data_IF_239998178988
#
_entry.id   IF_239998178988
#
_cell.length_a   1.000
_cell.length_b   1.000
_cell.length_c   1.000
_cell.angle_alpha   90.00
_cell.angle_beta   90.00
_cell.angle_gamma   90.00
#
_symmetry.space_group_name_H-M   'P 1'
#
loop_
_entity.id
_entity.type
_entity.pdbx_description
1 polymer ?
#
# COMPACT_ATOMS: atom_id res chain seq x y z
N UNK A 1 11.24 -4.26 15.64
CA UNK A 1 11.31 -5.71 14.65
C UNK A 1 10.39 -5.84 13.44
N UNK A 2 9.27 -6.09 13.86
CA UNK A 2 7.91 -6.30 12.57
C UNK A 2 8.19 -5.65 12.03
N UNK A 3 8.15 -3.85 12.46
CA UNK A 3 8.13 -3.44 10.99
C UNK A 3 8.78 -3.13 10.02
N UNK A 4 9.87 -3.65 10.17
CA UNK A 4 11.43 -3.72 9.35
C UNK A 4 11.06 -4.86 7.86
N UNK A 5 10.49 -6.06 8.76
CA UNK A 5 9.96 -6.78 8.27
C UNK A 5 9.11 -6.93 6.65
N UNK A 6 8.12 -5.96 7.13
CA UNK A 6 7.13 -5.21 6.23
C UNK A 6 7.88 -4.28 5.51
N UNK A 7 8.82 -3.72 5.93
CA UNK A 7 9.04 -3.23 4.16
C UNK A 7 9.91 -4.06 3.45
N UNK A 8 10.49 -4.75 3.88
CA UNK A 8 10.88 -6.01 2.96
C UNK A 8 9.72 -7.01 2.20
N UNK A 9 8.62 -6.81 2.56
CA UNK A 9 7.26 -7.45 2.54
C UNK A 9 6.56 -6.54 1.28
N UNK A 10 6.63 -5.33 1.59
CA UNK A 10 6.09 -4.37 0.30
C UNK A 10 6.73 -4.44 -0.52
N UNK A 11 8.26 -4.81 -0.89
CA UNK A 11 8.80 -4.76 -1.98
C UNK A 11 8.52 -5.86 -3.17
N UNK A 12 8.05 -6.98 -2.36
CA UNK A 12 7.49 -8.09 -3.07
C UNK A 12 6.27 -8.46 -3.20
N UNK A 13 5.56 -7.31 -2.56
CA UNK A 13 4.24 -6.56 -3.32
C UNK A 13 3.70 -5.69 -4.41
N UNK A 14 5.05 -5.41 -5.17
CA UNK A 14 5.11 -4.11 -6.15
C UNK A 14 4.46 -4.55 -6.83
N UNK A 15 3.63 -5.52 -7.59
CA UNK A 15 2.62 -6.09 -8.39
C UNK A 15 1.55 -5.62 -7.92
N UNK A 16 1.05 -5.74 -6.52
CA UNK A 16 -0.27 -5.50 -5.80
C UNK A 16 0.01 -4.52 -6.06
N UNK A 17 0.60 -3.31 -5.91
CA UNK A 17 0.72 -1.70 -5.87
C UNK A 17 0.28 -1.19 -7.41
N UNK A 18 1.39 -1.61 -8.63
CA UNK A 18 0.49 -1.89 -9.48
C UNK A 18 -0.76 -2.03 -10.25
N UNK A 19 -1.56 -2.95 -9.75
CA UNK A 19 -2.79 -3.55 -9.96
C UNK A 19 -3.89 -2.71 -9.05
N UNK A 20 -3.55 -1.73 -7.87
CA UNK A 20 -3.75 -0.95 -6.87
C UNK A 20 -4.19 0.54 -7.64
N UNK A 21 -3.20 0.75 -8.43
CA UNK A 21 -3.06 2.35 -9.12
C UNK A 21 -4.17 2.03 -10.00
N UNK A 22 -4.11 0.80 -11.01
CA UNK A 22 -4.43 0.57 -11.98
C UNK A 22 -6.42 0.35 -12.01
N UNK A 23 -6.83 0.16 -10.63
CA UNK A 23 -7.94 -0.81 -10.46
C UNK A 23 -9.07 0.66 -10.74
N UNK A 24 -9.97 0.94 -11.47
CA UNK A 24 -11.17 2.03 -11.32
C UNK A 24 -11.72 1.67 -10.16
N UNK A 25 -11.60 0.54 -9.41
CA UNK A 25 -12.45 0.74 -8.28
C UNK A 25 -11.83 1.36 -6.61
N UNK A 26 -10.68 1.82 -7.43
CA UNK A 26 -9.70 2.72 -5.71
C UNK A 26 -10.17 3.95 -6.17
N UNK A 27 -10.46 4.67 -5.29
CA UNK A 27 -10.99 6.31 -5.53
C UNK A 27 -9.20 7.06 -5.90
N UNK A 28 -9.44 8.00 -6.50
CA UNK A 28 -8.47 8.77 -7.32
C UNK A 28 -7.50 9.64 -6.51
N UNK A 29 -8.35 9.84 -5.25
CA UNK A 29 -7.25 10.43 -3.76
C UNK A 29 -6.83 9.86 -2.98
N UNK A 30 -6.97 8.38 -3.18
CA UNK A 30 -6.68 6.89 -1.96
C UNK A 30 -5.21 7.02 -3.42
N UNK A 31 -5.45 6.40 -4.64
CA UNK A 31 -4.28 6.67 -5.89
C UNK A 31 -3.17 7.58 -5.50
N UNK A 32 -3.72 8.90 -5.36
CA UNK A 32 -2.61 9.79 -5.38
C UNK A 32 -1.84 9.88 -4.08
N UNK A 33 -2.86 9.86 -3.10
CA UNK A 33 -1.39 9.25 -1.63
C UNK A 33 -0.79 8.41 -1.59
N UNK A 34 -0.87 7.28 -1.85
CA UNK A 34 -0.31 6.18 -2.03
C UNK A 34 1.04 6.44 -3.00
N UNK A 35 0.39 6.80 -4.10
CA UNK A 35 1.19 6.98 -4.93
C UNK A 35 2.51 7.88 -5.09
N UNK A 36 1.62 9.25 -4.23
CA UNK A 36 2.98 10.29 -3.35
C UNK A 36 3.56 9.66 -2.70
N UNK A 37 2.99 8.54 -1.13
CA UNK A 37 4.06 8.13 -0.04
C UNK A 37 5.38 6.90 -0.89
N UNK A 38 4.55 6.64 -2.19
CA UNK A 38 5.62 5.62 -2.99
C UNK A 38 6.85 6.61 -3.15
N UNK A 39 6.18 7.44 -3.85
CA UNK A 39 7.07 8.34 -4.68
C UNK A 39 8.01 8.94 -4.06
N UNK A 40 7.81 9.37 -2.63
CA UNK A 40 8.60 9.78 -1.73
C UNK A 40 9.48 8.43 -0.77
N UNK A 41 9.08 7.50 -0.74
CA UNK A 41 9.56 6.55 -0.32
C UNK A 41 11.30 6.03 -1.24
N UNK A 42 10.54 6.13 -2.54
CA UNK A 42 11.53 5.87 -4.01
C UNK A 42 12.53 7.50 -3.73
N UNK A 43 12.51 8.14 -3.56
CA UNK A 43 13.02 9.49 -3.45
C UNK A 43 14.01 9.31 -2.62
N UNK A 44 13.71 8.98 -1.36
CA UNK A 44 14.36 8.84 -0.20
C UNK A 44 15.15 8.13 -0.07
N UNK A 45 15.15 6.58 -0.93
CA UNK A 45 16.13 5.57 -1.31
C UNK A 45 17.01 5.81 -2.31
N UNK A 46 16.52 6.76 -3.24
CA UNK A 46 17.98 7.43 -4.61
C UNK A 46 18.81 8.58 -3.73
N UNK A 47 18.35 9.60 -2.82
CA UNK A 47 19.07 10.53 -2.16
C UNK A 47 18.35 11.22 -1.25
N UNK A 48 18.64 10.22 0.54
CA UNK A 48 18.39 10.45 1.93
C UNK A 48 18.59 11.38 2.22
N UNK A 49 19.36 12.96 1.59
CA UNK A 49 20.09 13.68 1.75
C UNK A 49 19.47 15.28 1.54
N UNK A 50 18.94 15.09 0.39
CA UNK A 50 18.05 16.18 -0.34
C UNK A 50 16.72 16.72 -0.38
N UNK A 51 16.05 15.88 0.70
CA UNK A 51 14.54 16.36 0.22
C UNK A 51 13.75 16.98 1.64
N UNK A 52 14.76 17.33 2.45
CA UNK A 52 14.05 17.58 3.65
C UNK A 52 14.92 18.86 3.64
N UNK A 53 14.35 20.07 2.98
CA UNK A 53 14.94 21.14 3.32
C UNK A 53 15.32 21.62 4.86
N UNK A 54 15.81 22.11 5.40
CA UNK A 54 15.98 21.98 7.24
C UNK A 54 14.76 22.82 8.01
N UNK A 55 13.81 22.99 7.03
CA UNK A 55 12.77 24.26 7.41
C UNK A 55 11.72 23.62 8.12
N UNK A 56 11.41 21.96 8.16
CA UNK A 56 10.35 21.32 8.62
C UNK A 56 10.92 21.22 10.28
N UNK A 57 10.70 22.53 11.13
CA UNK A 57 10.14 22.63 12.36
C UNK A 57 10.86 21.83 13.39
N UNK A 58 11.77 21.22 13.88
CA UNK A 58 12.33 20.95 15.02
C UNK A 58 11.85 19.71 15.48
N UNK A 59 11.79 18.64 14.23
CA UNK A 59 11.40 17.03 14.30
C UNK A 59 13.32 16.07 14.46
N UNK A 60 14.46 16.87 14.84
CA UNK A 60 15.13 16.74 15.29
C UNK A 60 15.62 14.88 16.01
N UNK A 61 14.37 14.25 16.05
CA UNK A 61 14.63 13.00 17.13
C UNK A 61 13.91 11.77 16.03
N UNK A 62 13.73 12.03 14.66
CA UNK A 62 13.24 10.64 13.98
C UNK A 62 13.97 10.40 13.57
N UNK A 63 15.15 9.35 13.65
CA UNK A 63 16.34 8.75 13.33
C UNK A 63 15.99 8.19 12.12
N UNK A 64 16.70 8.37 11.06
CA UNK A 64 16.74 8.61 9.67
C UNK A 64 16.37 7.09 8.99
N UNK A 65 15.89 5.64 9.32
CA UNK A 65 15.35 4.88 9.03
C UNK A 65 13.80 4.36 9.72
N UNK A 66 13.92 5.20 10.64
CA UNK A 66 11.98 5.23 10.91
C UNK A 66 11.07 5.79 9.95
N UNK A 67 11.48 7.08 9.37
CA UNK A 67 10.44 7.53 8.40
C UNK A 67 9.87 6.63 7.22
N UNK A 68 10.45 5.73 6.70
CA UNK A 68 11.13 5.16 5.29
C UNK A 68 10.23 3.52 6.22
N UNK A 69 10.22 3.54 7.14
CA UNK A 69 9.67 2.16 7.50
C UNK A 69 8.32 2.32 8.08
N UNK A 70 7.86 3.52 8.20
CA UNK A 70 6.81 3.77 8.32
C UNK A 70 5.82 4.60 7.26
N UNK A 71 6.35 4.98 6.42
CA UNK A 71 6.07 4.96 4.97
C UNK A 71 5.33 3.81 4.22
N UNK A 72 6.24 2.40 4.39
CA UNK A 72 6.21 1.24 3.85
C UNK A 72 5.29 0.40 4.81
N UNK A 73 4.75 1.23 5.82
CA UNK A 73 4.27 0.06 7.21
C UNK A 73 2.51 0.84 6.26
N UNK A 74 2.33 2.15 6.23
CA UNK A 74 1.35 2.58 5.52
C UNK A 74 1.04 2.01 4.34
N UNK A 75 2.03 1.86 3.37
CA UNK A 75 1.77 1.23 2.15
C UNK A 75 1.28 -0.22 1.96
N UNK A 76 2.03 -0.93 2.79
CA UNK A 76 1.67 -2.46 3.22
C UNK A 76 -0.09 -2.60 3.90
N UNK A 77 -0.44 -1.98 4.71
CA UNK A 77 -1.83 -1.87 4.87
C UNK A 77 -2.89 -1.42 4.15
N UNK A 78 -2.55 -0.34 3.20
CA UNK A 78 -3.48 0.22 1.83
C UNK A 78 -3.75 -0.94 1.30
N UNK A 79 -2.26 -1.50 0.72
CA UNK A 79 -2.73 -2.79 -0.23
C UNK A 79 -3.16 -4.29 0.43
N UNK A 80 -3.06 -4.06 1.32
CA UNK A 80 -3.61 -5.61 2.52
C UNK A 80 -4.80 -5.13 2.12
N UNK A 81 -5.20 -4.54 2.81
CA UNK A 81 -6.94 -3.68 2.78
C UNK A 81 -7.48 -4.16 1.09
N UNK A 82 -6.35 -3.58 0.33
CA UNK A 82 -7.18 -3.69 -1.20
C UNK A 82 -7.39 -5.15 -1.18
N UNK A 83 -6.14 -6.18 -1.34
CA UNK A 83 -6.33 -7.33 -1.41
C UNK A 83 -7.29 -8.16 -0.83
N UNK A 84 -7.82 -7.47 0.25
CA UNK A 84 -8.64 -8.32 0.91
C UNK A 84 -10.32 -8.23 0.81
N UNK A 85 -10.27 -6.99 -0.02
CA UNK A 85 -11.79 -6.54 -0.44
C UNK A 85 -11.76 -7.17 -1.86
N UNK A 86 -10.83 -7.14 -2.73
CA UNK A 86 -10.73 -8.27 -4.06
C UNK A 86 -11.05 -9.65 -3.48
N UNK A 87 -10.80 -10.07 -1.92
CA UNK A 87 -11.31 -11.57 -1.35
C UNK A 87 -12.30 -11.97 -1.80
N UNK A 88 -12.98 -10.76 -1.01
CA UNK A 88 -14.23 -10.75 -0.42
C UNK A 88 -15.05 -10.82 -1.71
N UNK A 89 -14.85 -9.43 -2.84
CA UNK A 89 -15.99 -10.01 -3.88
C UNK A 89 -15.90 -11.40 -4.53
N UNK A 90 -14.69 -11.80 -4.07
CA UNK A 90 -14.70 -12.64 -5.51
C UNK A 90 -14.79 -14.23 -5.28
N UNK A 91 -15.36 -14.13 -3.14
CA UNK A 91 -15.70 -15.20 -2.71
C UNK A 91 -17.50 -15.15 -2.76
N UNK A 92 -17.98 -13.88 -2.79
CA UNK A 92 -19.13 -13.33 -3.31
C UNK A 92 -19.88 -13.97 -4.53
N UNK A 93 -19.17 -14.01 -5.13
CA UNK A 93 -19.30 -14.28 -6.86
C UNK A 93 -19.34 -15.89 -6.26
N UNK A 94 -18.28 -16.65 -5.89
CA UNK A 94 -18.60 -17.94 -5.37
C UNK A 94 -19.61 -18.34 -5.28
N UNK A 95 -20.01 -18.01 -3.66
CA UNK A 95 -21.39 -17.80 -3.28
C UNK A 95 -22.64 -18.13 -4.27
N UNK A 96 -22.86 -16.81 -4.77
CA UNK A 96 -24.02 -16.51 -5.74
C UNK A 96 -23.99 -17.81 -6.97
N UNK A 97 -23.07 -17.90 -7.35
CA UNK A 97 -23.18 -18.28 -8.70
C UNK A 97 -22.98 -20.10 -7.84
N UNK A 98 -22.79 -21.00 -6.70
CA UNK A 98 -23.32 -22.16 -6.06
C UNK A 98 -24.68 -22.06 -5.86
N UNK A 99 -25.11 -21.01 -5.18
CA UNK A 99 -27.13 -20.95 -5.40
C UNK A 99 -27.65 -20.84 -6.57
N UNK A 100 -27.11 -20.42 -7.42
CA UNK A 100 -28.39 -20.50 -9.18
C UNK A 100 -27.83 -21.87 -8.97
N UNK A 101 -26.73 -22.40 -9.28
CA UNK A 101 -27.07 -24.35 -9.34
C UNK A 101 -27.14 -25.00 -8.80
N UNK A 102 -27.98 -24.56 -7.87
CA UNK A 102 -28.92 -25.28 -7.08
C UNK A 102 -30.66 -25.36 -7.25
N UNK A 103 -30.85 -24.15 -8.00
CA UNK A 103 -31.84 -23.81 -7.86
C UNK A 103 -32.52 -24.42 -9.48
N UNK A 104 -31.68 -24.49 -10.46
CA UNK A 104 -31.69 -24.83 -11.86
C UNK A 104 -31.61 -26.47 -11.66
N UNK A 105 -31.93 -27.17 -10.50
CA UNK A 105 -31.49 -28.76 -10.82
C UNK A 105 -32.40 -29.12 -10.27
#
# INVERSE_FOLDING_TARGET
MKKIISAISFLRKINVFFRYLKDEKVSIIKKIKTGFLFGFAALYLLSPIDLIPDMIFGLGLIDDGFILVHIFNMLNEELKDYDNKIKEEKSKIVEIKDYIIKDEN
#
